data_IF_787509765296
#
_entry.id   IF_787509765296
#
_cell.length_a   1.000
_cell.length_b   1.000
_cell.length_c   1.000
_cell.angle_alpha   90.00
_cell.angle_beta   90.00
_cell.angle_gamma   90.00
#
_symmetry.space_group_name_H-M   'P 1'
#
loop_
_entity.id
_entity.type
_entity.pdbx_description
1 polymer ?
#
# COMPACT_ATOMS: atom_id res chain seq x y z
N UNK A 1 -47.48 -14.57 -6.90
CA UNK A 1 -45.82 -14.83 -6.03
C UNK A 1 -45.11 -14.02 -6.94
N UNK A 2 -44.56 -12.98 -7.72
CA UNK A 2 -44.29 -12.38 -8.87
C UNK A 2 -43.70 -10.60 -7.73
N UNK A 3 -44.87 -10.58 -7.43
CA UNK A 3 -45.08 -9.06 -6.25
C UNK A 3 -43.89 -9.55 -5.09
N UNK A 4 -43.86 -10.68 -4.21
CA UNK A 4 -43.25 -11.23 -3.12
C UNK A 4 -42.04 -11.83 -3.50
N UNK A 5 -41.29 -11.99 -4.62
CA UNK A 5 -40.08 -11.77 -5.07
C UNK A 5 -39.91 -10.33 -5.22
N UNK A 6 -40.19 -10.22 -5.97
CA UNK A 6 -39.66 -8.21 -6.29
C UNK A 6 -39.39 -7.65 -5.00
N UNK A 7 -40.23 -7.60 -3.67
CA UNK A 7 -39.81 -7.27 -2.00
C UNK A 7 -39.03 -8.14 -1.54
N UNK A 8 -38.52 -9.18 -1.59
CA UNK A 8 -37.87 -9.72 -0.55
C UNK A 8 -36.38 -9.31 -1.28
N UNK A 9 -36.52 -8.95 -2.98
CA UNK A 9 -35.00 -8.55 -3.71
C UNK A 9 -34.84 -7.29 -3.17
N UNK A 10 -36.08 -6.35 -3.12
CA UNK A 10 -36.01 -5.25 -2.53
C UNK A 10 -35.52 -4.72 -1.52
N UNK A 11 -35.69 -5.94 -0.20
CA UNK A 11 -35.23 -5.53 1.19
C UNK A 11 -33.74 -6.10 1.34
N UNK A 12 -33.50 -7.17 0.09
CA UNK A 12 -31.84 -7.15 0.47
C UNK A 12 -30.85 -5.91 -0.02
N UNK A 13 -31.20 -4.91 -0.76
CA UNK A 13 -30.56 -3.98 -1.48
C UNK A 13 -30.34 -2.83 -0.01
N UNK A 14 -31.20 -3.23 0.79
CA UNK A 14 -30.82 -2.39 1.95
C UNK A 14 -29.71 -2.37 3.06
N UNK A 15 -29.31 -3.49 2.68
CA UNK A 15 -27.88 -4.09 3.53
C UNK A 15 -26.99 -3.79 3.38
N UNK A 16 -26.20 -2.50 2.97
CA UNK A 16 -24.59 -1.57 2.83
C UNK A 16 -24.14 -1.47 3.95
N UNK A 17 -23.41 -2.64 4.39
CA UNK A 17 -22.37 -2.65 5.72
C UNK A 17 -21.46 -2.09 4.80
N UNK A 18 -21.38 -0.60 5.09
CA UNK A 18 -20.11 -0.08 5.04
C UNK A 18 -18.99 -0.23 6.21
N UNK A 19 -18.36 -0.87 6.04
CA UNK A 19 -17.66 -1.36 6.88
C UNK A 19 -16.58 0.27 7.51
N UNK A 20 -15.97 0.32 9.10
CA UNK A 20 -15.67 1.24 9.71
C UNK A 20 -14.53 1.65 9.49
N UNK A 21 -14.11 2.47 8.70
CA UNK A 21 -12.83 2.96 8.53
C UNK A 21 -12.16 3.57 9.63
N UNK A 22 -10.49 3.44 9.54
CA UNK A 22 -9.42 3.16 10.39
C UNK A 22 -8.47 4.35 10.01
N UNK A 23 -7.92 5.14 10.46
CA UNK A 23 -6.36 5.45 10.39
C UNK A 23 -5.51 4.39 10.57
N UNK A 24 -4.74 3.98 9.28
CA UNK A 24 -3.48 3.18 9.96
C UNK A 24 -2.30 3.89 9.29
N UNK A 25 -1.29 3.86 9.93
CA UNK A 25 0.01 4.61 9.68
C UNK A 25 1.06 3.52 8.77
N UNK A 26 1.70 3.61 7.91
CA UNK A 26 2.95 2.91 7.79
C UNK A 26 4.07 3.88 7.64
N UNK A 27 5.31 3.48 7.91
CA UNK A 27 6.61 3.61 7.77
C UNK A 27 7.37 3.05 7.18
N UNK A 28 7.39 2.96 5.64
CA UNK A 28 8.12 2.25 4.34
C UNK A 28 9.43 2.84 4.62
N UNK A 29 10.51 1.72 5.28
CA UNK A 29 11.80 1.97 4.59
C UNK A 29 12.05 0.95 3.96
N UNK A 30 13.20 1.34 2.52
CA UNK A 30 13.46 0.60 1.91
C UNK A 30 15.44 0.65 1.29
N UNK A 31 15.94 0.04 1.65
CA UNK A 31 17.36 -0.03 1.25
C UNK A 31 17.52 -0.76 -0.24
N UNK A 32 18.71 0.41 -0.89
CA UNK A 32 18.93 -0.21 -2.49
C UNK A 32 20.77 -0.37 -1.80
N UNK A 33 20.91 -1.61 -2.37
CA UNK A 33 22.44 -1.87 -1.63
C UNK A 33 22.88 -1.04 -2.83
N UNK A 34 22.77 -0.88 -4.18
CA UNK A 34 23.63 -0.27 -5.15
C UNK A 34 23.20 1.09 -5.55
N UNK A 35 23.80 2.28 -4.94
CA UNK A 35 23.84 3.32 -5.21
C UNK A 35 24.03 4.46 -6.55
N UNK A 36 24.35 3.48 -7.30
CA UNK A 36 24.59 3.91 -8.77
C UNK A 36 23.56 4.25 -9.54
N UNK A 37 23.80 5.68 -9.91
CA UNK A 37 22.86 6.71 -11.11
C UNK A 37 21.35 6.31 -10.62
N UNK A 38 20.80 6.63 -8.90
CA UNK A 38 19.52 6.77 -8.87
C UNK A 38 19.60 8.64 -8.66
N UNK A 39 18.15 8.39 -9.49
CA UNK A 39 17.87 10.06 -9.88
C UNK A 39 16.40 10.09 -8.62
N UNK A 40 15.78 8.84 -8.70
CA UNK A 40 14.28 8.91 -7.53
C UNK A 40 14.29 7.95 -7.07
N UNK A 41 13.54 7.53 -6.07
CA UNK A 41 13.12 6.69 -5.23
C UNK A 41 11.57 6.67 -4.49
N UNK A 42 10.75 6.19 -4.83
CA UNK A 42 9.46 6.36 -4.74
C UNK A 42 8.80 4.66 -4.36
N UNK A 43 7.24 4.76 -3.91
CA UNK A 43 6.35 3.82 -3.49
C UNK A 43 5.22 4.06 -4.22
N UNK A 44 4.43 2.87 -5.09
CA UNK A 44 3.26 2.76 -5.84
C UNK A 44 2.11 1.83 -4.97
N UNK A 45 1.03 2.03 -4.82
CA UNK A 45 0.24 1.27 -3.98
C UNK A 45 -1.53 1.03 -4.32
N UNK A 46 -2.05 0.02 -4.09
CA UNK A 46 -3.39 -0.10 -4.01
C UNK A 46 -4.00 0.76 -3.57
N UNK A 47 -3.79 1.34 -2.32
CA UNK A 47 -4.97 2.20 -1.51
C UNK A 47 -4.54 3.68 -1.60
N UNK A 48 -5.56 4.48 -1.64
CA UNK A 48 -5.29 5.81 -1.12
C UNK A 48 -4.25 6.32 0.49
N UNK A 49 -3.43 7.00 0.46
CA UNK A 49 -3.26 8.30 -1.04
C UNK A 49 -2.04 7.39 -2.28
N UNK A 50 -1.61 6.22 -1.84
CA UNK A 50 -0.87 5.53 -2.65
C UNK A 50 -1.81 5.18 -3.84
N UNK A 51 -0.83 5.01 -5.40
CA UNK A 51 -2.32 4.62 -6.63
C UNK A 51 -0.75 4.07 -7.09
N UNK A 52 -0.87 3.15 -8.41
CA UNK A 52 -0.07 2.48 -9.21
C UNK A 52 -0.05 3.05 -10.48
N UNK A 53 0.02 4.47 -10.80
CA UNK A 53 0.44 5.42 -11.78
C UNK A 53 1.19 6.37 -11.30
N UNK A 54 1.45 6.66 -10.14
CA UNK A 54 2.28 7.90 -9.90
C UNK A 54 3.09 7.31 -8.57
N UNK A 55 4.26 8.01 -8.61
CA UNK A 55 5.24 7.59 -7.18
C UNK A 55 5.21 8.88 -6.41
N UNK A 56 4.76 8.62 -4.96
CA UNK A 56 5.28 8.82 -3.67
C UNK A 56 6.80 8.86 -3.77
N UNK A 57 7.25 9.85 -3.44
CA UNK A 57 8.28 10.06 -3.49
C UNK A 57 9.03 9.49 -1.83
N UNK A 58 10.15 8.89 -1.75
CA UNK A 58 10.65 8.28 -0.52
C UNK A 58 11.88 8.91 -0.40
N UNK A 59 12.08 10.00 0.82
CA UNK A 59 13.70 10.67 1.40
C UNK A 59 15.07 9.49 1.75
N UNK A 60 15.87 10.20 1.39
CA UNK A 60 17.05 9.39 1.91
C UNK A 60 17.13 10.06 3.37
N UNK A 61 17.75 9.12 4.17
CA UNK A 61 17.39 8.92 5.73
C UNK A 61 19.21 8.73 5.95
N UNK A 62 20.37 8.41 4.84
CA UNK A 62 21.47 8.13 5.32
C UNK A 62 22.11 7.76 3.92
N UNK A 63 23.66 7.39 4.27
CA UNK A 63 24.36 7.58 3.07
C UNK A 63 24.38 6.01 2.56
N UNK A 64 23.74 4.89 3.44
CA UNK A 64 24.08 3.72 2.80
C UNK A 64 22.72 3.39 2.22
N UNK A 65 22.07 4.03 1.08
CA UNK A 65 21.31 3.64 0.00
C UNK A 65 20.23 3.69 0.73
N UNK A 66 19.22 4.04 2.29
CA UNK A 66 18.16 3.99 3.16
C UNK A 66 17.50 5.07 2.56
N UNK A 67 16.08 4.97 2.50
CA UNK A 67 15.06 5.50 1.72
C UNK A 67 13.68 5.78 2.99
N UNK A 68 12.70 6.54 2.97
CA UNK A 68 11.91 6.51 4.06
C UNK A 68 10.62 7.38 3.42
N UNK A 69 9.23 6.81 3.42
CA UNK A 69 7.88 7.76 3.72
C UNK A 69 7.17 7.54 4.71
N UNK A 70 6.25 8.18 5.43
CA UNK A 70 5.34 7.79 6.23
C UNK A 70 3.73 8.25 4.84
N UNK A 71 3.18 7.20 5.25
CA UNK A 71 2.17 7.00 4.61
C UNK A 71 1.22 6.91 5.53
N UNK A 72 -0.47 7.72 5.10
CA UNK A 72 -1.03 7.33 6.29
C UNK A 72 -2.56 7.10 5.26
N UNK A 73 -3.79 5.76 5.40
CA UNK A 73 -4.78 5.26 4.82
C UNK A 73 -5.68 5.48 6.12
N UNK A 74 -6.91 5.57 4.95
CA UNK A 74 -8.22 5.51 5.95
C UNK A 74 -8.83 4.62 5.13
N UNK A 75 -9.30 3.63 5.99
CA UNK A 75 -9.31 2.16 5.57
C UNK A 75 -10.18 1.50 6.65
N UNK A 76 -10.78 0.65 6.09
CA UNK A 76 -10.98 -0.99 6.89
C UNK A 76 -10.61 -2.20 6.77
N UNK A 77 -9.33 -2.34 6.32
CA UNK A 77 -9.17 -3.42 5.10
C UNK A 77 -7.56 -3.76 6.19
N UNK A 78 -6.98 -4.63 6.36
CA UNK A 78 -6.84 -5.22 7.26
C UNK A 78 -4.88 -5.05 6.66
N UNK A 79 -4.99 -5.02 5.42
CA UNK A 79 -3.64 -4.74 4.59
C UNK A 79 -3.85 -3.72 3.15
N UNK A 80 -2.37 -3.46 2.71
CA UNK A 80 -2.24 -3.28 1.87
C UNK A 80 -1.29 -3.81 0.86
N UNK A 81 -1.30 -3.37 -0.44
CA UNK A 81 -0.18 -4.08 -1.40
C UNK A 81 0.40 -2.82 -2.16
N UNK A 82 1.68 -2.90 -2.24
CA UNK A 82 2.51 -1.80 -2.80
C UNK A 82 4.06 -2.15 -3.31
N UNK A 83 4.74 -1.74 -4.23
CA UNK A 83 5.93 -2.21 -4.88
C UNK A 83 6.64 -0.72 -4.47
N UNK A 84 7.55 -0.61 -4.16
CA UNK A 84 8.90 0.14 -4.66
C UNK A 84 9.17 0.63 -5.68
N UNK A 85 10.19 1.93 -6.14
CA UNK A 85 10.20 2.39 -7.52
C UNK A 85 11.47 2.57 -7.31
N UNK A 86 12.78 2.46 -8.11
CA UNK A 86 14.05 3.23 -8.51
C UNK A 86 14.07 3.77 -9.79
N UNK A 87 13.87 5.11 -10.03
CA UNK A 87 13.69 5.70 -11.05
C UNK A 87 12.63 5.55 -12.27
N UNK A 88 11.54 5.35 -10.88
CA UNK A 88 10.32 5.52 -11.88
C UNK A 88 9.77 3.92 -11.96
N UNK A 89 11.12 2.79 -12.27
CA UNK A 89 10.94 1.46 -12.51
C UNK A 89 10.71 0.94 -11.41
N UNK A 90 9.37 -0.30 -11.49
CA UNK A 90 8.94 -1.17 -10.45
C UNK A 90 10.22 -1.96 -9.95
N UNK A 91 9.92 -2.25 -8.70
CA UNK A 91 10.82 -3.43 -8.06
C UNK A 91 10.25 -4.66 -7.88
N UNK A 92 10.70 -6.04 -8.44
CA UNK A 92 10.57 -6.99 -8.34
C UNK A 92 9.66 -7.27 -9.52
N UNK A 93 9.85 -7.09 -10.25
CA UNK A 93 9.28 -7.16 -11.62
C UNK A 93 8.81 -8.59 -12.48
N UNK A 94 7.63 -8.50 -12.28
CA UNK A 94 6.89 -10.13 -12.82
C UNK A 94 6.52 -10.85 -11.51
N UNK A 95 7.06 -9.91 -10.24
CA UNK A 95 6.71 -10.92 -9.10
C UNK A 95 5.74 -10.68 -7.92
N UNK A 96 4.72 -10.87 -7.54
CA UNK A 96 3.65 -10.15 -6.48
C UNK A 96 3.90 -9.14 -6.04
N UNK A 97 3.10 -8.46 -5.68
CA UNK A 97 3.21 -6.82 -5.11
C UNK A 97 3.29 -7.42 -3.23
N UNK A 98 4.24 -6.55 -2.81
CA UNK A 98 4.66 -6.49 -1.59
C UNK A 98 3.34 -6.21 -0.13
N UNK A 99 2.98 -7.44 0.53
CA UNK A 99 1.76 -7.16 1.14
C UNK A 99 2.21 -6.75 2.76
N UNK A 100 1.35 -5.92 3.11
CA UNK A 100 1.50 -5.13 4.70
C UNK A 100 0.63 -5.21 5.10
N UNK A 101 0.73 -5.89 6.46
CA UNK A 101 -0.05 -6.33 7.17
C UNK A 101 -0.32 -5.13 8.12
N UNK A 102 -1.17 -4.51 8.47
CA UNK A 102 -1.56 -3.23 9.32
C UNK A 102 -1.35 -4.08 10.74
N UNK A 103 -1.29 -3.18 11.50
CA UNK A 103 -0.73 -3.25 13.06
C UNK A 103 -2.53 -2.77 13.38
N UNK A 104 -2.65 -3.64 14.39
CA UNK A 104 -4.00 -3.38 15.78
C UNK A 104 -3.66 -1.34 16.34
N UNK A 105 -2.95 -1.58 17.06
CA UNK A 105 -2.00 -0.18 17.27
C UNK A 105 -2.24 1.03 16.23
N UNK A 106 -2.50 0.71 15.31
CA UNK A 106 -2.77 2.20 13.95
C UNK A 106 -1.25 2.58 13.29
N UNK A 107 -0.23 1.81 13.94
CA UNK A 107 1.14 2.19 13.37
C UNK A 107 2.17 0.47 12.95
N UNK A 108 2.19 0.48 11.57
CA UNK A 108 3.32 -0.14 11.35
C UNK A 108 4.49 0.01 10.73
N UNK A 109 5.21 -0.57 11.34
CA UNK A 109 7.16 -0.12 10.44
C UNK A 109 7.16 -0.84 9.43
N UNK A 110 7.30 -0.73 8.05
CA UNK A 110 7.90 -2.15 7.11
C UNK A 110 8.96 -1.61 6.70
N UNK A 111 10.04 -2.84 6.69
CA UNK A 111 11.27 -2.36 5.88
C UNK A 111 11.69 -3.61 5.33
N UNK A 112 12.47 -2.98 3.98
CA UNK A 112 12.36 -3.93 2.95
C UNK A 112 13.91 -3.78 2.27
N UNK A 113 14.47 -4.73 1.69
CA UNK A 113 15.63 -4.70 0.52
C UNK A 113 14.96 -4.64 -0.73
N UNK A 114 15.17 -3.76 -1.76
CA UNK A 114 14.83 -3.46 -3.13
C UNK A 114 15.22 -4.57 -3.78
N UNK A 115 14.41 -5.24 -4.91
CA UNK A 115 14.42 -6.70 -5.36
C UNK A 115 14.65 -7.73 -4.68
N UNK A 116 14.44 -7.59 -3.40
CA UNK A 116 14.72 -8.99 -2.53
C UNK A 116 12.97 -9.36 -1.94
N UNK A 117 13.13 -10.47 -1.93
CA UNK A 117 11.81 -11.34 -1.32
C UNK A 117 12.01 -11.56 0.26
N UNK A 118 11.49 -11.21 1.26
CA UNK A 118 12.12 -11.72 2.61
C UNK A 118 11.46 -13.60 2.53
#
# INVERSE_FOLDING_TARGET
MKKIVFLIISCFLMFSCVQKAYKQTVIYTVEIPDSEGITSVGIRGKDKPLNWDQDTELKKINDKGVYQVKVTYLTGYKFTEVKFTRNGEYELQNMPNRRIEFNNSGITQYKAVFNQHK
#
